data_IF_528238340392
#
_entry.id   IF_528238340392
#
_cell.length_a   1.000
_cell.length_b   1.000
_cell.length_c   1.000
_cell.angle_alpha   90.00
_cell.angle_beta   90.00
_cell.angle_gamma   90.00
#
_symmetry.space_group_name_H-M   'P 1'
#
loop_
_entity.id
_entity.type
_entity.pdbx_description
1 polymer ?
#
# COMPACT_ATOMS: atom_id res chain seq x y z
N UNK A 1 4.24 -12.35 -13.74
CA UNK A 1 4.64 -11.51 -12.86
C UNK A 1 5.00 -11.85 -11.58
N UNK A 2 5.99 -11.20 -11.51
CA UNK A 2 6.79 -12.05 -9.90
C UNK A 2 6.52 -10.71 -9.00
N UNK A 3 5.88 -11.52 -8.15
CA UNK A 3 5.76 -11.07 -6.26
C UNK A 3 6.89 -9.96 -6.56
N UNK A 4 6.55 -8.32 -5.99
CA UNK A 4 7.46 -7.52 -5.93
C UNK A 4 8.41 -7.50 -4.77
N UNK A 5 8.58 -8.88 -4.54
CA UNK A 5 9.89 -9.21 -3.22
C UNK A 5 9.47 -8.58 -1.63
N UNK A 6 7.98 -8.37 -1.36
CA UNK A 6 7.60 -8.31 0.00
C UNK A 6 7.01 -9.77 0.29
N UNK A 7 7.69 -10.67 0.50
CA UNK A 7 7.58 -11.96 1.80
C UNK A 7 7.65 -11.42 2.92
N UNK A 8 6.20 -10.99 2.96
CA UNK A 8 6.37 -10.61 4.63
C UNK A 8 4.83 -11.46 5.23
N UNK A 9 5.21 -12.30 6.00
CA UNK A 9 3.56 -13.42 6.64
C UNK A 9 2.84 -12.57 7.36
N UNK A 10 2.58 -11.46 7.24
CA UNK A 10 1.81 -9.78 7.37
C UNK A 10 1.34 -9.06 6.59
N UNK A 11 1.41 -9.43 5.53
CA UNK A 11 0.94 -9.17 3.88
C UNK A 11 0.72 -10.09 2.81
N UNK A 12 -1.28 -10.12 2.30
CA UNK A 12 -1.36 -10.88 1.94
C UNK A 12 -1.60 -10.85 0.28
N UNK A 13 -0.93 -11.34 -0.78
CA UNK A 13 -1.27 -10.72 -2.33
C UNK A 13 -2.51 -11.00 -2.70
N UNK A 14 -3.16 -10.16 -3.23
CA UNK A 14 -4.26 -10.02 -4.24
C UNK A 14 -3.92 -9.74 -5.72
N UNK A 15 -3.64 -9.18 -6.46
CA UNK A 15 -3.93 -9.02 -7.53
C UNK A 15 -2.61 -7.88 -7.87
N UNK A 16 -1.99 -8.02 -8.62
CA UNK A 16 -1.04 -7.35 -9.91
C UNK A 16 -2.23 -7.14 -11.27
N UNK A 17 -1.88 -5.29 -11.60
CA UNK A 17 -3.11 -5.41 -12.58
C UNK A 17 -2.00 -3.99 -13.24
N UNK A 18 -2.20 -3.73 -14.71
CA UNK A 18 -1.64 -2.47 -14.82
C UNK A 18 -3.22 -1.48 -15.34
N UNK A 19 -2.78 -0.51 -14.36
CA UNK A 19 -4.25 0.36 -14.78
C UNK A 19 -3.36 1.68 -15.81
N UNK A 20 -3.98 1.83 -16.47
CA UNK A 20 -4.05 2.62 -17.31
C UNK A 20 -4.82 3.98 -17.02
N UNK A 21 -4.07 4.99 -16.81
CA UNK A 21 -4.50 6.26 -16.54
C UNK A 21 -5.01 7.17 -18.16
N UNK A 22 -6.40 7.29 -18.57
CA UNK A 22 -6.50 8.35 -19.48
C UNK A 22 -6.26 9.90 -18.95
N UNK A 23 -6.41 10.17 -17.74
CA UNK A 23 -5.74 11.37 -17.58
C UNK A 23 -5.00 11.90 -17.19
N UNK A 24 -3.94 11.23 -16.46
CA UNK A 24 -2.59 11.47 -15.64
C UNK A 24 -1.17 10.91 -16.88
N UNK A 25 -1.76 10.65 -18.25
CA UNK A 25 -0.63 10.02 -19.45
C UNK A 25 0.34 9.04 -18.74
N UNK A 26 0.42 8.93 -17.73
CA UNK A 26 1.16 7.53 -17.21
C UNK A 26 -0.04 6.62 -17.07
N UNK A 27 0.92 4.83 -17.16
CA UNK A 27 0.71 4.26 -17.06
C UNK A 27 1.46 3.54 -15.80
N UNK A 28 0.64 2.79 -14.93
CA UNK A 28 0.78 1.53 -13.88
C UNK A 28 0.92 0.37 -13.45
N UNK A 29 1.91 -0.02 -12.93
CA UNK A 29 1.48 -1.46 -12.63
C UNK A 29 1.26 -1.09 -11.50
N UNK A 30 0.08 -2.06 -10.77
CA UNK A 30 -0.44 -1.52 -9.25
C UNK A 30 -0.62 -3.04 -8.78
N UNK A 31 0.35 -3.30 -8.05
CA UNK A 31 0.07 -4.55 -7.00
C UNK A 31 -0.44 -4.23 -5.37
N UNK A 32 -1.28 -5.16 -5.58
CA UNK A 32 -2.26 -4.91 -3.73
C UNK A 32 -2.29 -5.96 -3.29
N UNK A 33 -1.49 -5.78 -2.11
CA UNK A 33 -1.88 -6.35 -0.80
C UNK A 33 -2.84 -6.15 0.26
N UNK A 34 -3.09 -7.11 1.03
CA UNK A 34 -4.42 -6.76 2.42
C UNK A 34 -3.61 -7.01 3.68
N UNK A 35 -3.66 -6.53 4.32
CA UNK A 35 -3.32 -6.25 5.77
C UNK A 35 -4.35 -6.96 6.81
N UNK A 36 -4.50 -7.67 7.47
CA UNK A 36 -5.25 -8.39 8.57
C UNK A 36 -5.21 -7.04 9.77
N UNK A 37 -6.29 -6.81 10.15
CA UNK A 37 -6.85 -5.76 11.04
C UNK A 37 -5.62 -6.19 12.52
N UNK A 38 -5.36 -6.69 12.49
CA UNK A 38 -4.11 -7.57 13.76
C UNK A 38 -2.86 -7.30 13.28
N UNK A 39 -2.81 -6.81 12.48
CA UNK A 39 -1.16 -6.42 11.85
C UNK A 39 -0.90 -5.07 10.89
N UNK A 40 -1.99 -4.33 11.14
CA UNK A 40 -2.22 -2.66 10.73
C UNK A 40 -0.70 -2.33 10.99
N UNK A 41 -0.94 -2.08 12.79
CA UNK A 41 0.03 -1.38 13.69
C UNK A 41 1.42 -1.99 13.31
N UNK A 42 1.66 -3.05 12.72
CA UNK A 42 3.09 -3.54 12.34
C UNK A 42 3.54 -3.51 10.99
N UNK A 43 2.60 -3.36 10.50
CA UNK A 43 2.88 -3.16 8.67
C UNK A 43 3.01 -1.51 8.84
N UNK A 44 2.28 -0.70 9.46
CA UNK A 44 2.23 0.80 9.24
C UNK A 44 3.84 1.01 10.27
N UNK A 45 4.22 0.50 11.25
CA UNK A 45 5.36 0.84 11.58
C UNK A 45 6.82 0.47 10.32
N UNK A 46 6.48 -0.59 9.67
CA UNK A 46 7.32 -0.99 8.54
C UNK A 46 7.66 0.22 7.41
N UNK A 47 5.95 0.53 7.10
CA UNK A 47 5.98 1.36 6.24
C UNK A 47 7.02 2.19 6.25
N UNK A 48 6.72 3.55 7.87
CA UNK A 48 7.07 4.67 7.84
C UNK A 48 8.80 4.61 8.03
N UNK A 49 9.35 3.40 8.50
CA UNK A 49 10.53 3.04 8.46
C UNK A 49 11.68 2.61 6.68
N UNK A 50 10.77 1.80 6.29
CA UNK A 50 11.09 1.90 5.07
C UNK A 50 10.70 2.66 3.65
N UNK A 51 9.70 3.02 4.28
CA UNK A 51 9.83 4.38 2.75
C UNK A 51 9.38 5.10 2.99
N UNK A 52 9.92 6.00 4.32
CA UNK A 52 9.34 7.34 5.20
C UNK A 52 7.82 7.48 4.83
N UNK A 53 6.59 6.75 5.12
CA UNK A 53 5.75 7.52 4.61
C UNK A 53 5.27 7.94 6.00
N UNK A 54 4.04 8.61 5.98
CA UNK A 54 3.12 9.32 7.26
C UNK A 54 2.13 8.19 7.74
N UNK A 55 2.24 8.10 9.02
CA UNK A 55 1.53 7.31 10.11
C UNK A 55 -0.10 7.38 9.09
N UNK A 56 -0.71 6.14 9.35
CA UNK A 56 -2.51 6.38 8.77
C UNK A 56 -2.91 7.92 9.56
N UNK A 57 -3.97 7.99 8.89
CA UNK A 57 -4.91 9.27 9.11
C UNK A 57 -6.14 8.58 8.68
N UNK A 58 -7.09 9.15 10.07
CA UNK A 58 -8.59 8.84 10.05
C UNK A 58 -8.99 9.60 8.77
N UNK A 59 -9.61 9.44 7.86
CA UNK A 59 -10.58 10.72 7.04
C UNK A 59 -11.51 10.10 6.41
N UNK A 60 -13.14 10.97 6.58
CA UNK A 60 -13.92 10.76 6.36
C UNK A 60 -14.59 9.17 7.08
N UNK A 61 -14.36 8.18 6.18
CA UNK A 61 -14.50 6.80 6.57
C UNK A 61 -13.64 5.64 6.58
N UNK A 62 -12.20 6.31 6.39
CA UNK A 62 -11.38 5.08 6.24
C UNK A 62 -9.58 5.48 6.56
N UNK A 63 -8.57 4.83 6.51
CA UNK A 63 -7.75 4.97 6.86
C UNK A 63 -6.60 5.61 5.57
N UNK A 64 -5.80 6.12 5.95
CA UNK A 64 -5.03 6.44 4.59
C UNK A 64 -3.15 7.07 5.02
N UNK A 65 -2.41 6.37 4.68
CA UNK A 65 -1.20 6.58 4.86
C UNK A 65 -0.62 7.81 3.35
N UNK A 66 0.26 8.62 3.58
CA UNK A 66 1.14 9.13 2.28
C UNK A 66 1.37 8.26 1.67
N UNK A 67 1.71 8.60 0.45
CA UNK A 67 2.65 7.56 -0.23
C UNK A 67 4.55 7.83 0.18
N UNK A 68 5.03 6.93 -0.15
CA UNK A 68 6.56 6.87 0.06
C UNK A 68 7.07 6.12 -1.25
N UNK A 69 8.47 6.13 -1.61
CA UNK A 69 9.50 5.83 -2.38
C UNK A 69 10.21 4.78 -2.10
N UNK A 70 10.42 3.75 -2.68
CA UNK A 70 11.56 2.72 -2.72
C UNK A 70 12.15 2.47 -3.96
N UNK A 71 13.43 1.47 -3.66
CA UNK A 71 14.11 1.20 -4.57
C UNK A 71 13.55 -0.67 -4.57
N UNK A 72 13.40 -1.36 -6.01
CA UNK A 72 13.27 -2.43 -5.78
C UNK A 72 14.16 -3.11 -6.07
N UNK A 73 14.66 -4.24 -5.70
CA UNK A 73 15.67 -5.28 -6.21
C UNK A 73 16.42 -5.70 -7.63
N UNK A 74 15.34 -5.35 -8.23
CA UNK A 74 15.24 -4.96 -9.94
C UNK A 74 15.97 -4.03 -10.11
N UNK A 75 16.31 -2.93 -9.00
CA UNK A 75 16.90 -1.51 -9.59
C UNK A 75 16.09 -0.27 -9.76
N UNK A 76 14.07 -0.79 -9.88
CA UNK A 76 13.03 0.31 -9.78
C UNK A 76 12.76 0.80 -9.08
N UNK A 77 12.36 2.06 -9.47
CA UNK A 77 11.45 2.98 -8.42
C UNK A 77 10.40 2.47 -8.40
N UNK A 78 9.68 2.15 -7.07
CA UNK A 78 8.13 1.62 -6.69
C UNK A 78 7.63 2.93 -5.84
N UNK A 79 6.31 3.05 -6.17
CA UNK A 79 5.75 4.19 -4.77
C UNK A 79 5.04 2.84 -3.64
N UNK A 80 4.77 3.36 -2.13
CA UNK A 80 4.12 2.32 -1.76
C UNK A 80 2.93 3.19 -0.94
N UNK A 81 1.99 2.38 -0.69
CA UNK A 81 1.04 2.93 0.06
C UNK A 81 0.10 2.41 1.23
N UNK A 82 -0.57 2.65 2.15
CA UNK A 82 -1.56 1.99 2.70
C UNK A 82 -2.56 2.44 3.31
N UNK A 83 -3.70 1.85 2.83
CA UNK A 83 -5.44 2.30 3.21
C UNK A 83 -6.27 1.47 2.56
N UNK A 84 -7.80 2.18 3.10
CA UNK A 84 -8.85 1.55 2.97
C UNK A 84 -10.04 1.76 3.85
N UNK A 85 -10.90 1.73 3.57
CA UNK A 85 -12.38 1.75 4.54
C UNK A 85 -12.56 1.17 5.73
N UNK A 86 -12.62 1.93 6.79
CA UNK A 86 -12.90 1.35 8.15
C UNK A 86 -14.06 2.45 8.55
N UNK A 87 -14.96 1.56 9.38
CA UNK A 87 -16.11 1.99 10.47
C UNK A 87 -15.39 2.49 11.59
N UNK A 88 -14.14 2.46 12.16
CA UNK A 88 -13.77 2.87 12.92
C UNK A 88 -12.29 3.63 13.15
N UNK A 89 -12.59 4.98 13.93
CA UNK A 89 -11.44 5.84 13.76
C UNK A 89 -10.26 6.27 14.59
N UNK A 90 -10.39 4.99 15.64
CA UNK A 90 -9.29 4.63 16.86
C UNK A 90 -8.38 3.60 16.61
N UNK A 91 -7.19 3.88 16.71
CA UNK A 91 -5.55 2.82 16.36
C UNK A 91 -6.37 1.67 17.57
N UNK A 92 -6.95 1.99 17.97
CA UNK A 92 -6.87 1.11 19.47
C UNK A 92 -7.76 0.02 18.79
N UNK A 93 -8.61 0.09 17.96
CA UNK A 93 -9.69 -0.69 17.28
C UNK A 93 -9.24 -1.26 15.74
N UNK A 94 -8.07 -1.23 15.52
CA UNK A 94 -7.19 -1.54 14.34
C UNK A 94 -7.89 -3.21 14.28
N UNK A 95 -7.88 -3.74 15.10
CA UNK A 95 -8.13 -5.20 15.16
C UNK A 95 -9.53 -5.66 14.69
N UNK A 96 -10.68 -4.58 14.83
CA UNK A 96 -11.84 -4.54 14.47
C UNK A 96 -11.64 -4.37 12.87
N UNK A 97 -11.24 -3.90 12.05
CA UNK A 97 -10.81 -3.72 10.47
C UNK A 97 -10.30 -4.96 10.10
N UNK A 98 -11.51 -5.59 8.92
CA UNK A 98 -11.47 -6.56 8.49
C UNK A 98 -10.23 -6.96 7.76
N UNK A 99 -9.43 -5.59 7.13
CA UNK A 99 -8.00 -5.38 6.52
C UNK A 99 -8.01 -4.05 5.97
N UNK A 100 -6.73 -3.77 6.04
CA UNK A 100 -6.31 -2.78 4.80
C UNK A 100 -5.60 -2.99 3.74
N UNK A 101 -5.79 -2.53 2.25
CA UNK A 101 -5.22 -2.75 1.36
C UNK A 101 -3.42 -1.97 1.34
N UNK A 102 -2.73 -2.67 1.45
CA UNK A 102 -1.10 -2.14 1.07
C UNK A 102 -0.89 -2.06 -0.48
N UNK A 103 -0.89 -1.20 -1.61
CA UNK A 103 -0.54 -0.74 -2.45
C UNK A 103 0.69 -0.42 -3.08
N UNK A 104 1.42 -1.17 -4.20
CA UNK A 104 2.55 -0.82 -4.72
C UNK A 104 2.56 -0.26 -6.03
N UNK A 105 2.72 0.45 -6.43
CA UNK A 105 3.03 1.04 -8.21
C UNK A 105 4.32 1.35 -8.28
N UNK A 106 4.39 0.99 -9.92
CA UNK A 106 5.14 1.63 -10.85
C UNK A 106 4.29 2.33 -11.72
N UNK A 107 5.26 3.28 -11.85
CA UNK A 107 4.56 4.43 -13.24
C UNK A 107 5.68 3.75 -14.38
N UNK A 108 4.88 4.52 -15.57
CA UNK A 108 5.80 3.78 -16.91
C UNK A 108 5.19 4.85 -17.70
N UNK A 109 6.07 5.73 -18.28
CA UNK A 109 5.98 6.79 -19.45
C UNK A 109 5.41 5.71 -20.73
N UNK A 110 4.33 6.46 -21.28
CA UNK A 110 3.77 6.03 -22.22
C UNK A 110 4.80 6.12 -23.49
N UNK A 111 5.54 5.75 -24.31
CA UNK A 111 6.28 6.02 -26.21
C UNK A 111 4.94 6.63 -26.25
#
# INVERSE_FOLDING_TARGET
>A
MRQLGLQRPDVKFVSCEQVKSSDLGMDRLEAVYRVEGKDIAKVENWLIHFAHVTPLKFACCGWESSEGDFKGRDGVMYTIGMGGEASVSTRKAFAKIPFLKLRIKRYFERP
#
